data_IF_314483989542
#
_entry.id   IF_314483989542
#
_cell.length_a   1.000
_cell.length_b   1.000
_cell.length_c   1.000
_cell.angle_alpha   90.00
_cell.angle_beta   90.00
_cell.angle_gamma   90.00
#
_symmetry.space_group_name_H-M   'P 1'
#
loop_
_entity.id
_entity.type
_entity.pdbx_description
1 polymer ?
#
# COMPACT_ATOMS: atom_id res chain seq x y z
N UNK A 1 -9.47 14.73 -13.48
CA UNK A 1 -9.78 13.73 -12.86
C UNK A 1 -9.00 12.97 -11.84
N UNK A 2 -9.07 12.50 -10.30
CA UNK A 2 -8.22 11.98 -9.54
C UNK A 2 -8.72 10.66 -10.11
N UNK A 3 -8.36 10.12 -10.64
CA UNK A 3 -8.75 8.62 -11.43
C UNK A 3 -8.43 7.80 -10.14
N UNK A 4 -9.70 7.21 -10.05
CA UNK A 4 -10.26 6.04 -9.01
C UNK A 4 -9.55 4.76 -8.89
N UNK A 5 -8.41 5.09 -8.77
CA UNK A 5 -7.71 3.67 -8.53
C UNK A 5 -7.01 3.83 -7.53
N UNK A 6 -8.07 2.60 -6.58
CA UNK A 6 -7.68 1.82 -5.98
C UNK A 6 -7.53 2.68 -4.01
N UNK A 7 -8.29 2.83 -3.57
CA UNK A 7 -8.38 2.87 -2.47
C UNK A 7 -8.53 1.82 -1.22
N UNK A 8 -9.32 0.69 -2.26
CA UNK A 8 -9.60 -0.98 -2.05
C UNK A 8 -7.80 -1.48 -1.56
N UNK A 9 -7.15 -0.93 -2.95
CA UNK A 9 -5.54 -1.65 -2.95
C UNK A 9 -4.33 -0.87 -2.50
N UNK A 10 -4.69 -0.20 -2.25
CA UNK A 10 -3.56 0.98 -1.12
C UNK A 10 -4.32 -0.26 0.44
N UNK A 11 -5.56 0.01 0.79
CA UNK A 11 -6.30 -0.51 1.91
C UNK A 11 -6.03 -2.16 2.11
N UNK A 12 -6.04 -2.96 1.44
CA UNK A 12 -5.61 -4.63 1.14
C UNK A 12 -3.95 -4.56 1.28
N UNK A 13 -3.03 -3.79 0.92
CA UNK A 13 -1.87 -3.64 0.71
C UNK A 13 -1.03 -3.15 2.26
N UNK A 14 -1.97 -2.22 2.81
CA UNK A 14 -1.67 -1.79 3.84
C UNK A 14 -2.15 -2.99 5.39
N UNK A 15 -2.97 -3.20 4.56
CA UNK A 15 -3.51 -4.70 5.56
C UNK A 15 -2.78 -5.80 5.69
N UNK A 16 -2.46 -6.52 4.55
CA UNK A 16 -1.39 -7.16 4.22
C UNK A 16 -0.14 -6.97 4.71
N UNK A 17 0.40 -5.87 4.80
CA UNK A 17 2.03 -4.85 6.32
C UNK A 17 1.11 -5.50 7.39
N UNK A 18 0.25 -4.69 7.75
CA UNK A 18 -0.33 -5.10 9.22
C UNK A 18 -0.57 -6.83 10.12
N UNK A 19 -1.20 -7.38 8.84
CA UNK A 19 -1.33 -8.84 8.86
C UNK A 19 0.44 -9.59 9.40
N UNK A 20 1.11 -8.80 9.02
CA UNK A 20 3.19 -9.32 9.11
C UNK A 20 3.51 -9.89 7.54
N UNK A 21 3.40 -9.04 6.94
CA UNK A 21 3.35 -9.74 5.41
C UNK A 21 4.71 -8.85 5.16
N UNK A 22 5.77 -9.25 4.51
CA UNK A 22 7.00 -8.09 4.30
C UNK A 22 6.31 -7.72 3.09
N UNK A 23 7.01 -6.15 3.13
CA UNK A 23 6.61 -5.21 2.16
C UNK A 23 7.47 -5.31 0.68
N UNK A 24 7.99 -6.31 0.86
CA UNK A 24 8.93 -7.10 -0.44
C UNK A 24 7.43 -8.13 -0.74
N UNK A 25 7.34 -8.70 -0.20
CA UNK A 25 5.68 -9.85 -1.01
C UNK A 25 4.79 -8.90 -1.13
N UNK A 26 4.02 -7.87 -0.44
CA UNK A 26 3.01 -6.76 -0.63
C UNK A 26 3.26 -6.06 -2.00
N UNK A 27 4.55 -6.37 -2.45
CA UNK A 27 5.06 -5.45 -3.45
C UNK A 27 4.98 -5.82 -5.20
N UNK A 28 5.26 -7.28 -4.88
CA UNK A 28 5.11 -8.37 -6.07
C UNK A 28 3.84 -8.84 -6.12
N UNK A 29 2.93 -8.71 -5.16
CA UNK A 29 1.44 -9.35 -5.28
C UNK A 29 0.66 -8.24 -5.58
N UNK A 30 1.10 -7.09 -5.01
CA UNK A 30 0.19 -6.14 -5.38
C UNK A 30 0.90 -4.91 -6.60
N UNK A 31 1.60 -5.69 -7.89
CA UNK A 31 2.68 -4.99 -8.59
C UNK A 31 2.99 -3.49 -7.98
N UNK A 32 2.71 -3.13 -7.51
CA UNK A 32 3.10 -1.53 -6.45
C UNK A 32 4.83 -1.32 -6.31
N UNK A 33 5.60 -0.44 -6.38
CA UNK A 33 6.50 -0.23 -6.15
C UNK A 33 7.31 0.00 -4.54
N UNK A 34 7.72 -0.02 -3.91
CA UNK A 34 8.12 -0.50 -2.22
C UNK A 34 8.11 1.57 -1.73
N UNK A 35 9.02 2.40 -2.98
CA UNK A 35 8.20 3.73 -2.90
C UNK A 35 6.52 3.67 -2.47
N UNK A 36 6.21 3.62 -3.29
CA UNK A 36 4.62 3.77 -2.99
C UNK A 36 3.97 3.13 -2.02
N UNK A 37 4.43 1.68 -1.39
CA UNK A 37 3.95 1.51 0.07
C UNK A 37 4.97 2.26 1.15
N UNK A 38 5.59 3.07 0.89
CA UNK A 38 6.49 3.68 1.64
C UNK A 38 5.37 5.06 1.80
N UNK A 39 5.61 5.45 0.71
CA UNK A 39 4.47 6.93 0.85
C UNK A 39 3.06 6.50 1.53
N UNK A 40 2.33 5.25 1.20
CA UNK A 40 1.22 4.85 1.66
C UNK A 40 1.51 5.25 2.97
N UNK A 41 2.05 4.47 3.93
CA UNK A 41 2.70 4.12 4.96
C UNK A 41 2.62 5.70 5.61
N UNK A 42 3.32 6.42 5.16
CA UNK A 42 3.47 8.34 5.70
C UNK A 42 2.86 9.03 5.56
N UNK A 43 1.36 8.56 4.42
CA UNK A 43 0.50 9.10 4.18
C UNK A 43 -0.83 8.60 5.59
N UNK A 44 -0.36 7.68 6.04
CA UNK A 44 -1.65 7.36 7.13
C UNK A 44 -1.21 7.51 8.45
N UNK A 45 0.41 8.17 8.54
CA UNK A 45 0.58 8.43 9.68
C UNK A 45 0.39 10.10 10.01
N UNK A 46 -0.12 10.64 8.42
CA UNK A 46 -0.25 12.13 8.20
C UNK A 46 -1.89 12.65 8.53
N UNK A 47 -2.40 11.62 8.80
CA UNK A 47 -3.87 12.11 8.45
C UNK A 47 -4.71 11.22 10.03
#
# INVERSE_FOLDING_TARGET
MPSPYSLDLRHKALEAIDQGQKKLHVSRMFNVSRNTLDLWLKRREQT
#
